data_IF_807145705991
#
_entry.id   IF_807145705991
#
_cell.length_a   1.000
_cell.length_b   1.000
_cell.length_c   1.000
_cell.angle_alpha   90.00
_cell.angle_beta   90.00
_cell.angle_gamma   90.00
#
_symmetry.space_group_name_H-M   'P 1'
#
loop_
_entity.id
_entity.type
_entity.pdbx_description
1 polymer ?
#
# COMPACT_ATOMS: atom_id res chain seq x y z
N UNK A 1 13.30 29.20 -9.00
CA UNK A 1 11.88 28.63 -8.68
C UNK A 1 10.90 29.17 -9.01
N UNK A 2 10.19 27.66 -9.87
CA UNK A 2 8.60 28.12 -9.97
C UNK A 2 7.93 26.79 -9.05
N UNK A 3 8.10 27.21 -7.97
CA UNK A 3 6.93 26.39 -6.83
C UNK A 3 5.68 26.24 -7.59
N UNK A 4 5.05 25.03 -7.82
CA UNK A 4 3.49 24.61 -8.11
C UNK A 4 2.79 25.96 -7.36
N UNK A 5 1.36 25.96 -7.38
CA UNK A 5 0.51 26.19 -6.89
C UNK A 5 0.43 25.07 -5.81
N UNK A 6 1.08 24.97 -4.94
CA UNK A 6 0.88 23.89 -3.60
C UNK A 6 -0.69 24.26 -3.38
N UNK A 7 -0.94 22.87 -3.35
CA UNK A 7 -2.69 22.57 -3.12
C UNK A 7 -2.40 23.27 -1.88
N UNK A 8 -3.96 24.49 -1.73
CA UNK A 8 -3.66 25.16 -0.39
C UNK A 8 -4.39 24.32 0.75
N UNK A 9 -4.35 23.16 0.46
CA UNK A 9 -4.91 22.13 1.68
C UNK A 9 -4.35 20.85 1.02
N UNK A 10 -3.18 20.45 2.12
CA UNK A 10 -2.79 19.24 1.88
C UNK A 10 -3.48 17.99 2.78
N UNK A 11 -4.12 18.60 3.52
CA UNK A 11 -4.99 17.41 4.19
C UNK A 11 -5.82 16.85 2.96
N UNK A 12 -6.60 17.74 1.98
CA UNK A 12 -7.92 17.41 0.89
C UNK A 12 -6.82 16.77 -0.15
N UNK A 13 -6.00 16.98 -0.45
CA UNK A 13 -4.46 16.13 -1.33
C UNK A 13 -4.44 14.18 -1.43
N UNK A 14 -4.24 14.90 -0.17
CA UNK A 14 -3.95 13.19 0.89
C UNK A 14 -5.05 12.40 0.66
N UNK A 15 -5.89 12.93 1.22
CA UNK A 15 -7.55 12.34 1.08
C UNK A 15 -7.83 12.09 -0.33
N UNK A 16 -7.39 12.62 -1.17
CA UNK A 16 -7.69 12.69 -2.41
C UNK A 16 -7.38 11.64 -3.36
N UNK A 17 -5.48 11.58 -2.92
CA UNK A 17 -4.84 10.41 -2.93
C UNK A 17 -5.89 9.27 -2.68
N UNK A 18 -5.93 9.13 -1.50
CA UNK A 18 -6.80 8.13 -0.39
C UNK A 18 -7.70 7.32 -1.05
N UNK A 19 -8.81 8.42 -1.23
CA UNK A 19 -9.78 8.14 -2.41
C UNK A 19 -9.41 7.48 -3.26
N UNK A 20 -8.51 8.16 -4.34
CA UNK A 20 -8.09 7.06 -5.61
C UNK A 20 -7.52 5.73 -5.62
N UNK A 21 -6.70 5.67 -4.32
CA UNK A 21 -6.18 4.37 -3.82
C UNK A 21 -7.19 3.61 -3.36
N UNK A 22 -8.27 3.85 -2.75
CA UNK A 22 -9.28 3.12 -2.77
C UNK A 22 -10.02 2.33 -4.10
N UNK A 23 -10.45 2.86 -4.70
CA UNK A 23 -10.74 2.38 -6.14
C UNK A 23 -9.93 1.22 -7.03
N UNK A 24 -8.67 1.38 -6.30
CA UNK A 24 -7.81 0.54 -7.31
C UNK A 24 -8.12 -1.01 -7.66
N UNK A 25 -9.00 -1.66 -5.87
CA UNK A 25 -9.33 -2.70 -6.21
C UNK A 25 -9.80 -3.06 -7.63
N UNK A 26 -11.43 -2.12 -7.52
CA UNK A 26 -11.74 -2.06 -8.87
C UNK A 26 -11.36 -2.49 -9.88
N UNK A 27 -10.71 -1.56 -10.36
CA UNK A 27 -9.98 -1.03 -11.22
C UNK A 27 -9.57 -2.12 -11.59
N UNK A 28 -8.66 -3.11 -11.14
CA UNK A 28 -7.64 -4.21 -11.18
C UNK A 28 -8.32 -5.61 -11.34
N UNK A 29 -9.79 -5.66 -10.57
CA UNK A 29 -10.88 -6.50 -11.33
C UNK A 29 -11.55 -6.71 -12.29
N UNK A 30 -12.15 -5.35 -12.72
CA UNK A 30 -12.52 -5.14 -14.03
C UNK A 30 -11.25 -5.41 -15.05
N UNK A 31 -10.06 -4.40 -15.35
CA UNK A 31 -9.03 -4.95 -15.84
C UNK A 31 -9.40 -6.76 -16.36
N UNK A 32 -9.77 -7.49 -15.83
CA UNK A 32 -9.77 -8.76 -16.04
C UNK A 32 -8.56 -9.78 -16.76
N UNK A 33 -7.61 -9.24 -15.87
CA UNK A 33 -6.56 -10.09 -16.48
C UNK A 33 -5.53 -10.28 -15.35
N UNK A 34 -4.30 -11.24 -15.52
CA UNK A 34 -3.40 -11.87 -14.91
C UNK A 34 -2.98 -10.78 -14.04
N UNK A 35 -2.73 -11.08 -12.63
CA UNK A 35 -2.17 -9.81 -11.80
C UNK A 35 -0.56 -9.10 -12.43
N UNK A 36 -0.12 -10.28 -12.53
CA UNK A 36 1.88 -9.91 -13.09
C UNK A 36 1.65 -8.72 -14.39
N UNK A 37 0.25 -8.98 -15.09
CA UNK A 37 0.08 -8.51 -16.73
C UNK A 37 -0.05 -7.26 -16.22
N UNK A 38 -1.11 -6.88 -15.24
CA UNK A 38 -1.89 -5.85 -14.69
C UNK A 38 -0.53 -4.72 -13.78
N UNK A 39 0.05 -5.00 -13.09
CA UNK A 39 1.25 -4.73 -12.48
C UNK A 39 2.36 -4.23 -13.46
N UNK A 40 2.59 -5.36 -14.30
CA UNK A 40 3.41 -4.58 -15.35
C UNK A 40 3.14 -3.32 -16.49
N UNK A 41 1.81 -3.48 -16.71
CA UNK A 41 1.11 -2.58 -17.73
C UNK A 41 0.91 -0.71 -16.69
N UNK A 42 0.46 -1.24 -15.21
CA UNK A 42 0.59 -0.07 -14.33
C UNK A 42 2.12 0.66 -14.49
N UNK A 43 3.23 -0.75 -14.27
CA UNK A 43 4.43 0.30 -14.25
C UNK A 43 4.47 0.84 -15.44
N UNK A 44 4.12 0.52 -16.82
CA UNK A 44 4.12 0.88 -18.08
C UNK A 44 3.47 2.37 -17.75
N UNK A 45 2.32 2.46 -17.50
CA UNK A 45 2.11 3.83 -17.62
C UNK A 45 1.99 4.79 -16.72
N UNK A 46 2.48 4.11 -15.84
CA UNK A 46 2.85 4.91 -14.63
C UNK A 46 4.38 5.27 -14.55
N UNK A 47 5.20 5.31 -15.17
CA UNK A 47 6.50 5.22 -15.58
C UNK A 47 6.75 6.52 -16.97
N UNK A 48 5.81 6.32 -17.67
CA UNK A 48 5.35 7.45 -18.78
C UNK A 48 5.06 8.11 -18.32
N UNK A 49 4.04 8.74 -17.13
CA UNK A 49 3.54 9.67 -16.58
C UNK A 49 4.23 10.23 -15.87
N UNK A 50 5.12 9.72 -14.73
CA UNK A 50 6.22 10.00 -13.17
C UNK A 50 6.92 10.53 -14.30
N UNK A 51 7.72 9.94 -14.80
CA UNK A 51 8.89 10.37 -16.29
C UNK A 51 8.60 11.63 -16.88
N UNK A 52 7.19 12.15 -17.66
CA UNK A 52 6.80 13.30 -18.11
C UNK A 52 6.87 14.42 -17.11
N UNK A 53 6.28 13.89 -16.07
CA UNK A 53 6.13 14.72 -14.95
C UNK A 53 7.48 15.12 -14.20
N UNK A 54 8.75 14.29 -14.33
CA UNK A 54 9.62 14.77 -13.39
C UNK A 54 10.98 15.39 -14.60
N UNK A 55 10.35 15.29 -15.92
CA UNK A 55 11.17 16.09 -16.85
C UNK A 55 10.48 17.68 -16.93
N UNK A 56 9.58 17.42 -17.10
CA UNK A 56 8.93 18.74 -16.83
C UNK A 56 8.73 19.91 -15.81
N UNK A 57 9.59 19.21 -14.34
CA UNK A 57 9.06 19.88 -13.08
C UNK A 57 11.03 19.93 -13.08
N UNK A 58 11.85 19.31 -14.21
CA UNK A 58 12.94 19.66 -13.99
C UNK A 58 13.73 18.84 -12.89
N UNK A 59 12.95 17.84 -12.40
CA UNK A 59 13.70 16.57 -11.28
C UNK A 59 14.53 15.46 -11.95
N UNK A 60 14.84 15.46 -13.41
CA UNK A 60 15.72 14.98 -14.01
C UNK A 60 16.82 15.95 -14.43
N UNK A 61 17.98 15.21 -14.51
CA UNK A 61 18.47 13.99 -13.84
C UNK A 61 18.70 14.61 -12.54
N UNK A 62 18.66 13.74 -11.70
CA UNK A 62 18.65 13.65 -10.45
C UNK A 62 20.36 13.66 -9.96
N UNK A 63 21.05 14.59 -9.66
CA UNK A 63 22.27 14.55 -9.35
C UNK A 63 22.35 14.21 -7.70
N UNK A 64 21.38 13.49 -6.90
CA UNK A 64 21.74 12.93 -5.74
C UNK A 64 21.98 11.16 -6.01
N UNK A 65 21.45 10.75 -7.44
CA UNK A 65 21.46 9.61 -7.79
C UNK A 65 22.66 8.54 -7.70
N UNK A 66 23.50 8.38 -6.64
CA UNK A 66 24.72 7.52 -6.58
C UNK A 66 24.29 6.28 -6.91
N UNK A 67 25.25 5.00 -7.64
CA UNK A 67 24.92 3.73 -7.71
C UNK A 67 24.79 3.17 -7.04
N UNK A 68 25.27 3.62 -5.69
CA UNK A 68 24.35 2.67 -4.15
C UNK A 68 23.03 3.21 -4.04
N UNK A 69 22.56 4.91 -4.17
CA UNK A 69 21.57 4.57 -3.78
C UNK A 69 20.42 4.14 -5.15
N UNK A 70 21.39 4.02 -5.98
CA UNK A 70 20.42 3.50 -7.33
C UNK A 70 19.83 1.84 -6.93
N UNK A 71 20.89 1.22 -6.20
CA UNK A 71 21.03 -0.02 -6.17
C UNK A 71 19.89 -0.17 -4.90
N UNK A 72 19.79 0.87 -4.11
CA UNK A 72 18.67 0.60 -2.86
C UNK A 72 17.32 0.79 -3.64
N UNK A 73 17.17 1.89 -4.39
CA UNK A 73 16.34 2.02 -4.94
C UNK A 73 15.83 1.12 -5.85
N UNK A 74 16.52 0.46 -6.22
CA UNK A 74 16.09 -1.01 -7.22
C UNK A 74 15.60 -1.89 -6.06
N UNK A 75 16.39 -2.02 -5.04
CA UNK A 75 16.01 -2.82 -3.98
C UNK A 75 14.82 -2.82 -3.71
N UNK A 76 14.42 -1.22 -3.21
CA UNK A 76 13.00 -0.86 -2.67
C UNK A 76 11.96 -1.04 -3.89
N UNK A 77 12.38 -0.88 -4.96
CA UNK A 77 11.71 -0.88 -6.11
C UNK A 77 10.88 -2.61 -6.40
N UNK A 78 12.00 -3.66 -6.19
CA UNK A 78 12.07 -4.98 -6.31
C UNK A 78 10.82 -5.35 -5.33
N UNK A 79 11.30 -4.86 -4.31
CA UNK A 79 9.94 -5.28 -3.35
C UNK A 79 8.97 -4.71 -3.02
N UNK A 80 8.50 -3.63 -3.90
CA UNK A 80 7.35 -2.64 -4.00
C UNK A 80 6.51 -3.22 -5.05
N UNK A 81 7.25 -3.74 -6.28
CA UNK A 81 6.31 -4.23 -7.27
C UNK A 81 6.64 -5.65 -6.75
N UNK A 82 6.95 -6.30 -6.44
CA UNK A 82 6.61 -7.63 -5.89
C UNK A 82 5.54 -7.75 -5.01
N UNK A 83 5.32 -6.35 -4.17
CA UNK A 83 4.39 -6.13 -3.03
C UNK A 83 2.97 -6.12 -3.94
N UNK A 84 2.87 -5.11 -5.08
CA UNK A 84 1.34 -5.17 -5.66
C UNK A 84 1.16 -6.34 -6.23
N UNK A 85 2.30 -7.12 -6.92
CA UNK A 85 1.60 -7.86 -7.55
C UNK A 85 1.14 -9.18 -6.74
N UNK A 86 1.46 -9.42 -5.34
CA UNK A 86 1.32 -10.38 -4.52
C UNK A 86 -0.18 -9.93 -3.71
N UNK A 87 -0.33 -8.38 -3.76
CA UNK A 87 -1.55 -7.49 -3.35
C UNK A 87 -2.95 -8.02 -4.28
N UNK A 88 -2.40 -7.64 -5.73
CA UNK A 88 -3.28 -7.91 -6.40
C UNK A 88 -3.93 -9.41 -6.71
N UNK A 89 -2.93 -10.55 -6.87
CA UNK A 89 -3.35 -11.66 -6.51
C UNK A 89 -4.42 -11.85 -5.43
N UNK A 90 -4.01 -11.40 -4.61
CA UNK A 90 -4.99 -11.08 -3.47
C UNK A 90 -6.53 -11.23 -3.48
N UNK A 91 -6.65 -9.62 -4.36
CA UNK A 91 -8.08 -9.34 -4.61
C UNK A 91 -8.75 -10.73 -5.59
N UNK A 92 -8.00 -11.20 -6.32
CA UNK A 92 -8.58 -12.48 -7.55
C UNK A 92 -9.05 -13.97 -6.92
N UNK A 93 -8.32 -14.11 -5.39
CA UNK A 93 -8.61 -15.21 -4.32
C UNK A 93 -9.89 -14.83 -3.46
N UNK A 94 -9.82 -13.81 -2.50
CA UNK A 94 -10.09 -13.15 -1.43
C UNK A 94 -11.84 -12.13 -2.46
N UNK A 95 -11.55 -11.06 -1.59
CA UNK A 95 -11.96 -10.18 -1.73
C UNK A 95 -11.51 -8.91 -1.96
N UNK A 96 -12.08 -7.21 -2.52
CA UNK A 96 -11.30 -6.37 -1.86
C UNK A 96 -11.02 -5.81 -0.83
N UNK A 97 -11.97 -5.75 -0.12
CA UNK A 97 -12.40 -5.78 0.92
C UNK A 97 -11.19 -6.34 2.23
N UNK A 98 -11.66 -7.47 2.06
CA UNK A 98 -10.61 -8.68 2.70
C UNK A 98 -9.38 -8.64 2.67
N UNK A 99 -8.47 -8.59 1.22
CA UNK A 99 -7.38 -8.01 0.94
C UNK A 99 -6.53 -6.82 1.12
N UNK A 100 -7.55 -5.83 1.11
CA UNK A 100 -7.18 -4.21 1.27
C UNK A 100 -7.16 -4.18 3.03
N UNK A 101 -8.13 -5.27 3.62
CA UNK A 101 -7.96 -5.01 5.26
C UNK A 101 -6.72 -5.49 5.74
N UNK A 102 -6.40 -6.79 5.43
CA UNK A 102 -5.31 -7.67 5.67
C UNK A 102 -4.13 -7.33 5.58
N UNK A 103 -3.89 -6.02 4.48
CA UNK A 103 -2.56 -5.42 3.85
C UNK A 103 -2.14 -4.44 4.75
N UNK A 104 -3.23 -3.45 5.56
CA UNK A 104 -3.08 -2.65 6.59
C UNK A 104 -2.18 -3.07 7.79
N UNK A 105 -2.04 -4.51 7.57
CA UNK A 105 -0.77 -4.48 8.63
C UNK A 105 0.03 -4.37 8.61
N UNK A 106 0.76 -4.01 7.43
CA UNK A 106 2.16 -3.31 7.44
C UNK A 106 2.86 -2.33 8.71
N UNK A 107 2.29 -1.43 9.33
CA UNK A 107 2.78 -0.74 10.30
C UNK A 107 3.18 -1.75 11.42
N UNK A 108 2.77 -3.05 11.05
CA UNK A 108 2.86 -3.52 12.82
C UNK A 108 3.87 -4.77 12.13
N UNK A 109 4.80 -4.79 10.70
CA UNK A 109 5.78 -5.85 9.54
C UNK A 109 6.57 -4.43 10.12
N UNK A 110 6.35 -3.06 9.77
CA UNK A 110 7.91 -2.06 10.19
C UNK A 110 7.75 -1.96 11.62
N UNK A 111 7.53 -2.24 12.94
CA UNK A 111 7.75 -2.60 14.19
C UNK A 111 8.52 -3.49 14.08
N UNK A 112 8.25 -4.45 13.70
CA UNK A 112 8.77 -6.27 13.66
C UNK A 112 10.45 -5.77 13.26
N UNK A 113 10.31 -5.17 11.85
CA UNK A 113 11.53 -5.10 11.34
C UNK A 113 12.56 -4.15 12.16
N UNK A 114 11.81 -3.22 12.11
CA UNK A 114 12.72 -2.23 13.25
C UNK A 114 13.41 -3.00 14.25
N UNK A 115 13.13 -4.06 15.11
CA UNK A 115 13.08 -4.07 16.35
C UNK A 115 13.90 -5.80 16.14
N UNK A 116 13.35 -5.85 15.00
CA UNK A 116 14.52 -7.39 14.61
C UNK A 116 15.89 -6.94 13.93
N UNK A 117 15.75 -6.29 13.28
CA UNK A 117 17.37 -5.53 12.21
C UNK A 117 17.62 -3.97 13.21
N UNK A 118 17.28 -3.39 13.72
CA UNK A 118 17.20 -2.06 13.72
C UNK A 118 17.58 -2.16 16.10
N UNK A 119 17.54 -3.19 15.99
CA UNK A 119 17.36 -3.65 17.52
C UNK A 119 16.73 -2.47 18.33
N UNK A 120 15.79 -2.16 17.46
CA UNK A 120 14.62 -0.85 18.39
C UNK A 120 14.22 -1.63 20.15
N UNK A 121 13.60 -0.73 21.01
CA UNK A 121 13.20 -1.79 22.31
C UNK A 121 11.54 -1.00 22.11
N UNK A 122 10.87 -1.95 22.45
CA UNK A 122 9.19 -2.34 22.03
C UNK A 122 8.70 -2.20 23.31
N UNK A 123 7.85 -0.71 23.20
CA UNK A 123 7.21 -0.89 24.25
C UNK A 123 5.75 -1.98 24.74
N UNK A 124 5.34 -2.18 26.13
CA UNK A 124 4.42 -3.39 26.14
C UNK A 124 3.39 -2.80 25.73
N UNK A 125 3.04 -1.23 25.50
CA UNK A 125 1.62 -0.88 25.25
C UNK A 125 2.08 -0.97 23.21
N UNK A 126 3.20 -0.50 23.36
CA UNK A 126 3.42 -1.56 21.40
C UNK A 126 2.81 -2.78 21.26
N UNK A 127 3.30 -3.72 22.06
CA UNK A 127 2.83 -5.03 21.44
C UNK A 127 1.63 -5.62 22.65
N UNK A 128 1.03 -4.23 23.19
CA UNK A 128 -0.70 -5.11 23.26
C UNK A 128 -1.36 -4.59 21.77
N UNK A 129 -1.07 -3.62 21.36
CA UNK A 129 -1.57 -3.07 20.02
C UNK A 129 -1.74 -4.06 18.69
N UNK A 130 0.15 -4.51 18.83
CA UNK A 130 0.29 -5.69 17.67
C UNK A 130 -0.46 -6.62 18.22
N UNK A 131 -0.55 -6.87 19.04
CA UNK A 131 -1.64 -8.18 19.34
C UNK A 131 -2.87 -8.31 18.87
N UNK A 132 -3.73 -6.74 19.43
CA UNK A 132 -5.04 -6.24 19.30
C UNK A 132 -5.05 -6.27 17.45
N UNK A 133 -3.73 -5.84 16.37
CA UNK A 133 -4.02 -5.73 15.44
C UNK A 133 -4.21 -7.45 14.44
N UNK A 134 -3.24 -8.05 14.93
CA UNK A 134 -3.88 -9.20 14.64
C UNK A 134 -4.89 -10.17 14.95
N UNK A 135 -5.07 -10.07 16.15
CA UNK A 135 -6.82 -10.68 16.06
C UNK A 135 -7.69 -9.82 15.37
N UNK A 136 -7.38 -8.47 15.53
CA UNK A 136 -8.32 -7.83 13.97
C UNK A 136 -7.63 -8.35 12.05
N UNK A 137 -6.77 -9.07 12.27
CA UNK A 137 -6.95 -9.58 11.09
C UNK A 137 -7.75 -10.91 10.71
N UNK A 138 -7.35 -11.06 12.13
CA UNK A 138 -8.11 -12.77 11.90
C UNK A 138 -9.88 -12.84 11.93
N UNK A 139 -10.24 -11.63 12.51
CA UNK A 139 -11.76 -11.22 12.48
C UNK A 139 -12.14 -10.87 11.15
N UNK A 140 -11.22 -9.63 10.30
CA UNK A 140 -11.20 -9.17 9.39
C UNK A 140 -10.93 -10.26 7.52
N UNK A 141 -10.35 -11.09 8.04
CA UNK A 141 -10.16 -12.28 7.20
C UNK A 141 -11.37 -13.20 6.16
N UNK A 142 -12.38 -13.22 7.86
CA UNK A 142 -13.39 -14.11 7.84
C UNK A 142 -13.45 -15.35 8.15
N UNK A 143 -11.82 -15.69 8.40
CA UNK A 143 -11.59 -16.57 8.99
C UNK A 143 -12.49 -17.73 10.31
N UNK A 144 -13.14 -16.26 10.79
CA UNK A 144 -14.42 -16.64 11.94
C UNK A 144 -15.56 -17.12 11.78
N UNK A 145 -16.04 -16.68 10.70
CA UNK A 145 -17.47 -16.50 10.26
C UNK A 145 -17.63 -17.99 8.67
N UNK A 146 -16.69 -18.35 8.37
CA UNK A 146 -17.21 -19.73 8.01
C UNK A 146 -16.11 -20.75 7.12
N UNK A 147 -16.53 -21.32 7.92
CA UNK A 147 -16.24 -22.89 7.52
C UNK A 147 -16.21 -23.03 6.64
N UNK A 148 -17.40 -22.71 5.37
CA UNK A 148 -17.26 -22.94 3.92
C UNK A 148 -16.19 -22.30 2.96
N UNK A 149 -15.85 -21.49 3.82
CA UNK A 149 -14.72 -20.27 2.43
C UNK A 149 -13.71 -20.35 2.88
N UNK A 150 -12.81 -21.12 3.50
CA UNK A 150 -11.47 -21.75 3.80
C UNK A 150 -11.06 -22.89 2.47
N UNK A 151 -11.23 -22.24 1.10
CA UNK A 151 -10.69 -22.63 0.24
C UNK A 151 -9.45 -22.66 0.03
N UNK A 152 -8.58 -23.42 -0.66
CA UNK A 152 -7.02 -23.47 -0.33
C UNK A 152 -6.34 -22.37 -1.37
N UNK A 153 -7.63 -21.82 -2.10
CA UNK A 153 -7.25 -20.39 -3.15
C UNK A 153 -7.26 -18.96 -1.87
N UNK A 154 -8.20 -19.13 -1.37
CA UNK A 154 -8.47 -17.90 -0.64
C UNK A 154 -7.46 -18.01 0.92
N UNK A 155 -7.12 -19.14 1.02
CA UNK A 155 -5.79 -19.14 2.08
C UNK A 155 -4.43 -18.77 1.91
N UNK A 156 -4.39 -19.07 0.21
CA UNK A 156 -3.09 -18.45 -0.57
C UNK A 156 -3.59 -17.11 -0.91
N UNK A 157 -4.50 -16.26 -0.97
CA UNK A 157 -4.62 -15.38 -1.56
C UNK A 157 -4.29 -14.65 0.10
N UNK A 158 -5.14 -14.69 1.20
CA UNK A 158 -4.22 -14.00 2.41
C UNK A 158 -3.10 -14.39 2.60
N UNK A 159 -2.29 -15.84 2.59
CA UNK A 159 -0.93 -15.88 2.32
C UNK A 159 0.11 -15.06 1.54
N UNK A 160 -0.97 -14.50 0.39
CA UNK A 160 0.04 -13.57 -0.30
C UNK A 160 0.12 -12.22 -0.40
N UNK A 161 -1.42 -11.78 0.12
CA UNK A 161 -1.60 -10.03 0.59
C UNK A 161 -0.76 -10.15 2.18
N UNK A 162 -0.01 -11.03 2.92
CA UNK A 162 0.62 -10.73 4.07
C UNK A 162 1.42 -10.79 3.85
N UNK A 163 2.41 -11.47 2.59
CA UNK A 163 3.88 -11.15 2.02
C UNK A 163 4.12 -9.98 1.29
N UNK A 164 2.63 -9.55 0.30
CA UNK A 164 2.51 -7.93 0.22
C UNK A 164 2.61 -7.26 0.93
N UNK A 165 1.92 -6.94 2.36
CA UNK A 165 2.07 -6.02 3.24
C UNK A 165 3.70 -6.11 3.86
N UNK A 166 4.36 -7.05 4.45
CA UNK A 166 6.22 -7.47 5.02
C UNK A 166 6.53 -7.03 3.38
N UNK A 167 6.86 -6.95 2.26
CA UNK A 167 7.61 -6.58 1.17
C UNK A 167 7.10 -4.76 1.00
N UNK A 168 6.29 -4.22 1.05
CA UNK A 168 5.73 -3.07 1.06
C UNK A 168 6.75 -2.80 2.97
N UNK A 169 6.13 -2.94 3.82
CA UNK A 169 7.09 -3.00 4.58
C UNK A 169 8.38 -2.52 4.38
N UNK A 170 8.86 -3.94 3.90
CA UNK A 170 10.72 -4.09 3.73
C UNK A 170 10.84 -2.74 2.80
N UNK A 171 10.06 -2.08 1.34
CA UNK A 171 9.95 -1.21 0.66
C UNK A 171 10.30 0.00 1.35
N UNK A 172 9.11 0.25 2.45
CA UNK A 172 8.88 1.32 3.20
C UNK A 172 10.41 1.87 3.91
N UNK A 173 10.99 0.84 4.31
CA UNK A 173 12.26 0.83 5.62
C UNK A 173 13.45 0.99 4.59
N UNK A 174 13.53 0.36 3.39
CA UNK A 174 14.49 0.69 2.44
C UNK A 174 14.77 2.05 1.87
N UNK A 175 13.36 2.70 1.56
CA UNK A 175 12.89 3.97 0.64
C UNK A 175 13.36 4.98 1.97
N UNK A 176 13.39 5.08 2.90
CA UNK A 176 14.30 5.84 4.44
C UNK A 176 15.14 6.18 3.89
N UNK A 177 16.14 4.86 3.70
CA UNK A 177 17.70 5.22 3.43
C UNK A 177 17.97 5.72 2.36
N UNK A 178 17.17 5.87 1.39
CA UNK A 178 17.12 6.77 -0.28
C UNK A 178 17.61 8.15 0.63
N UNK A 179 17.41 8.83 1.95
CA UNK A 179 17.40 10.08 1.97
C UNK A 179 16.82 11.11 1.54
N UNK A 180 16.86 12.12 0.86
CA UNK A 180 17.07 13.52 0.30
C UNK A 180 16.49 13.35 -1.22
N UNK A 181 16.82 12.20 -1.71
CA UNK A 181 15.79 11.48 -3.09
C UNK A 181 14.55 12.43 -3.19
N UNK A 182 14.13 13.00 -4.04
CA UNK A 182 12.70 12.61 -4.94
C UNK A 182 11.60 11.91 -4.31
N UNK A 183 10.70 11.83 -3.72
CA UNK A 183 9.87 10.82 -3.65
C UNK A 183 9.15 10.23 -5.31
N UNK A 184 9.09 11.42 -6.17
CA UNK A 184 8.50 11.05 -7.56
C UNK A 184 9.75 10.27 -8.23
N UNK A 185 10.73 10.78 -7.73
CA UNK A 185 12.03 9.95 -8.62
C UNK A 185 11.99 8.56 -8.34
N UNK A 186 12.00 8.70 -6.99
CA UNK A 186 11.78 7.04 -6.45
C UNK A 186 10.92 6.42 -6.91
N UNK A 187 9.76 6.97 -6.93
CA UNK A 187 8.61 5.83 -7.58
C UNK A 187 8.09 5.49 -9.37
N UNK A 188 9.43 6.59 -9.47
CA UNK A 188 9.92 6.76 -11.30
C UNK A 188 10.63 5.21 -11.41
N UNK A 189 12.04 5.13 -10.07
CA UNK A 189 12.33 3.87 -10.06
C UNK A 189 11.85 2.74 -10.14
N UNK A 190 11.02 3.02 -9.07
CA UNK A 190 10.41 1.52 -8.51
C UNK A 190 9.66 1.19 -10.21
N UNK A 191 8.70 2.14 -10.42
CA UNK A 191 7.88 1.61 -12.19
C UNK A 191 9.39 1.18 -12.86
N UNK A 192 10.26 1.88 -13.39
CA UNK A 192 11.52 1.16 -14.44
C UNK A 192 11.57 -0.43 -13.80
N UNK A 193 11.91 -0.76 -12.98
CA UNK A 193 12.27 -1.76 -11.75
C UNK A 193 11.02 -2.55 -12.25
N UNK A 194 9.94 -2.62 -12.07
CA UNK A 194 8.38 -3.16 -12.59
C UNK A 194 8.55 -3.71 -14.09
N UNK A 195 8.80 -2.88 -14.70
CA UNK A 195 9.24 -3.15 -16.19
C UNK A 195 9.70 -4.31 -16.79
N UNK A 196 10.91 -3.67 -16.12
CA UNK A 196 11.89 -4.52 -16.55
C UNK A 196 11.85 -6.23 -15.36
N UNK A 197 11.94 -6.20 -14.47
CA UNK A 197 11.56 -7.47 -13.75
C UNK A 197 10.15 -8.34 -14.30
N UNK A 198 9.41 -7.34 -14.30
CA UNK A 198 7.84 -7.97 -15.07
C UNK A 198 7.72 -8.30 -16.67
N UNK A 199 8.37 -7.64 -17.20
CA UNK A 199 8.13 -7.95 -18.88
C UNK A 199 8.29 -9.06 -19.22
N UNK A 200 9.22 -10.49 -18.78
CA UNK A 200 9.12 -11.53 -18.88
C UNK A 200 8.13 -12.54 -19.01
N UNK A 201 7.21 -11.94 -17.85
CA UNK A 201 6.04 -12.62 -17.33
C UNK A 201 4.92 -11.94 -17.67
N UNK A 202 5.32 -11.12 -18.00
CA UNK A 202 3.57 -10.04 -18.36
C UNK A 202 2.99 -10.65 -19.70
N UNK A 203 3.26 -11.69 -20.10
CA UNK A 203 2.63 -12.09 -21.16
C UNK A 203 3.07 -10.97 -22.97
N UNK A 204 3.76 -10.70 -22.58
CA UNK A 204 3.92 -9.29 -23.86
C UNK A 204 3.68 -10.09 -25.08
N UNK A 205 2.88 -9.42 -26.32
CA UNK A 205 2.39 -9.99 -27.63
C UNK A 205 0.83 -11.11 -27.09
N UNK A 206 0.71 -11.36 -26.45
CA UNK A 206 -0.78 -11.91 -26.04
C UNK A 206 -1.58 -10.76 -25.90
N UNK A 207 -3.19 -11.17 -26.39
CA UNK A 207 -4.16 -10.10 -26.69
C UNK A 207 -4.67 -9.63 -25.40
N UNK A 208 -4.91 -8.35 -25.05
CA UNK A 208 -4.57 -7.91 -24.27
C UNK A 208 -6.20 -7.22 -24.79
N UNK A 209 -7.71 -7.58 -24.25
CA UNK A 209 -8.75 -7.15 -24.42
C UNK A 209 -9.15 -5.53 -24.62
N UNK A 210 -9.90 -5.29 -25.48
CA UNK A 210 -9.55 -3.34 -26.01
C UNK A 210 -10.31 -2.70 -24.56
N UNK A 211 -11.39 -3.72 -23.57
CA UNK A 211 -12.05 -2.65 -22.46
C UNK A 211 -10.94 -2.87 -21.66
N UNK A 212 -10.12 -3.58 -21.41
CA UNK A 212 -8.79 -3.27 -20.40
C UNK A 212 -8.05 -2.09 -20.64
N UNK A 213 -7.86 -1.93 -21.68
CA UNK A 213 -6.92 -0.36 -21.44
C UNK A 213 -7.26 0.66 -21.39
N UNK A 214 -8.54 1.28 -20.74
CA UNK A 214 -9.01 2.33 -20.06
C UNK A 214 -8.35 1.51 -18.66
N UNK A 215 -8.81 0.60 -18.00
CA UNK A 215 -8.18 0.43 -16.86
C UNK A 215 -7.06 0.32 -16.22
N UNK A 216 -6.11 0.12 -17.05
CA UNK A 216 -4.59 -0.58 -17.06
C UNK A 216 -3.86 0.80 -17.32
N UNK A 217 -4.90 2.08 -18.10
CA UNK A 217 -3.95 3.30 -18.17
C UNK A 217 -4.44 4.11 -16.80
N UNK A 218 -5.50 3.83 -16.24
CA UNK A 218 -6.06 4.58 -15.41
C UNK A 218 -5.09 3.79 -13.59
N UNK A 219 -4.88 2.59 -13.48
CA UNK A 219 -4.14 2.05 -12.79
C UNK A 219 -2.32 2.67 -12.69
N UNK A 220 -2.11 2.59 -13.99
CA UNK A 220 -0.99 3.53 -14.17
C UNK A 220 -0.56 4.60 -13.82
N UNK A 221 -1.60 5.80 -14.34
CA UNK A 221 -1.66 7.37 -14.51
C UNK A 221 -2.28 7.97 -13.36
N UNK A 222 -3.69 7.26 -13.04
CA UNK A 222 -4.15 8.09 -12.04
C UNK A 222 -4.22 7.18 -10.13
N UNK A 223 -3.34 5.77 -10.61
CA UNK A 223 -3.45 5.34 -9.09
C UNK A 223 -1.89 5.41 -8.61
N UNK A 224 -0.89 5.50 -9.66
CA UNK A 224 0.21 5.80 -9.53
C UNK A 224 0.86 6.76 -9.98
N UNK A 225 0.96 7.37 -10.80
CA UNK A 225 0.98 8.76 -11.40
C UNK A 225 0.48 9.88 -10.20
N UNK A 226 -0.84 10.21 -10.53
CA UNK A 226 -1.11 11.49 -10.00
C UNK A 226 -1.37 11.20 -8.45
N UNK A 227 -2.16 9.84 -7.96
CA UNK A 227 -1.79 9.31 -6.56
C UNK A 227 -1.20 9.77 -5.71
N UNK A 228 0.15 9.58 -6.28
CA UNK A 228 1.55 9.14 -5.63
C UNK A 228 2.22 11.00 -5.67
N UNK A 229 1.93 11.92 -6.79
CA UNK A 229 2.09 12.89 -6.40
C UNK A 229 1.26 14.24 -5.54
N UNK A 230 -0.14 13.30 -5.72
CA UNK A 230 -0.84 14.37 -4.24
C UNK A 230 -0.43 13.96 -3.28
N UNK A 231 0.45 12.48 -2.64
CA UNK A 231 0.77 12.35 -1.83
C UNK A 231 2.27 12.91 -1.07
N UNK A 232 3.21 12.66 -2.18
CA UNK A 232 4.31 13.60 -2.41
C UNK A 232 4.16 14.57 -2.13
N UNK A 233 3.01 15.35 -2.42
CA UNK A 233 3.04 17.00 -2.46
C UNK A 233 2.65 17.31 -0.82
N UNK A 234 1.84 16.18 -0.55
CA UNK A 234 1.09 16.55 1.11
C UNK A 234 1.80 16.25 2.28
N UNK A 235 2.72 14.85 2.30
CA UNK A 235 3.57 14.37 3.80
C UNK A 235 4.48 15.14 3.73
N UNK A 236 5.16 16.11 3.42
CA UNK A 236 6.27 16.86 4.22
C UNK A 236 5.19 18.37 4.80
N UNK A 237 4.25 18.59 4.85
CA UNK A 237 2.97 19.75 5.08
C UNK A 237 2.44 19.08 6.05
N UNK A 238 2.30 17.74 6.75
CA UNK A 238 1.48 16.78 7.69
C UNK A 238 1.84 16.48 8.45
N UNK A 239 1.66 16.41 10.26
CA UNK A 239 1.92 15.60 10.59
C UNK A 239 1.90 13.97 10.91
N UNK A 240 2.96 13.32 11.13
CA UNK A 240 2.60 11.48 11.14
C UNK A 240 1.31 11.28 11.67
N UNK A 241 0.48 12.11 12.47
CA UNK A 241 -0.66 11.49 13.15
C UNK A 241 -2.04 11.53 12.33
N UNK A 242 -2.39 12.73 11.92
CA UNK A 242 -2.77 13.43 10.73
C UNK A 242 -2.69 12.60 9.08
N UNK A 243 -1.54 12.30 8.77
CA UNK A 243 -1.31 11.29 7.76
C UNK A 243 -1.50 10.17 7.97
N UNK A 244 -1.50 9.61 9.40
CA UNK A 244 -1.89 8.20 10.16
C UNK A 244 -3.77 8.60 9.68
N UNK A 245 -4.27 9.43 10.03
CA UNK A 245 -5.68 9.30 10.01
C UNK A 245 -6.21 9.60 9.05
N UNK A 246 -5.47 10.15 8.03
CA UNK A 246 -6.35 10.77 6.53
C UNK A 246 -5.98 9.34 5.58
N UNK A 247 -4.84 8.50 5.80
CA UNK A 247 -4.55 7.47 5.18
C UNK A 247 -5.33 6.36 4.96
N UNK A 248 -6.29 5.98 6.45
CA UNK A 248 -8.08 5.06 6.54
C UNK A 248 -9.00 5.72 5.91
N UNK A 249 -8.98 6.79 4.86
CA UNK A 249 -9.78 6.65 3.81
C UNK A 249 -9.51 5.70 2.43
N UNK A 250 -8.66 5.32 2.59
CA UNK A 250 -8.15 4.23 1.51
C UNK A 250 -8.90 2.95 1.84
N UNK A 251 -8.93 2.04 2.56
CA UNK A 251 -9.36 1.02 3.23
C UNK A 251 -10.97 1.27 3.22
N UNK A 252 -11.50 2.36 3.49
CA UNK A 252 -12.84 2.82 3.78
C UNK A 252 -13.22 2.80 2.40
N UNK A 253 -12.78 3.00 1.38
CA UNK A 253 -13.04 3.70 0.37
C UNK A 253 -13.13 2.12 -0.43
N UNK A 254 -12.18 1.52 -0.42
CA UNK A 254 -12.51 -0.10 -0.69
C UNK A 254 -13.37 -0.90 -0.50
N UNK A 255 -13.63 -0.82 0.99
CA UNK A 255 -15.16 -1.61 1.16
C UNK A 255 -16.06 -1.07 0.67
N UNK A 256 -16.37 0.32 0.49
CA UNK A 256 -17.81 0.87 0.13
C UNK A 256 -17.67 0.60 -1.50
N UNK A 257 -16.48 -0.08 -2.20
CA UNK A 257 -16.35 -0.33 -3.54
C UNK A 257 -16.84 -1.88 -3.72
N UNK A 258 -16.15 -2.59 -2.57
CA UNK A 258 -16.43 -3.83 -3.06
C UNK A 258 -18.63 -4.14 -2.40
N UNK A 259 -18.52 -3.60 -2.00
CA UNK A 259 -19.70 -3.79 -1.04
C UNK A 259 -20.55 -3.43 -1.92
N UNK A 260 -20.33 -2.01 -2.73
CA UNK A 260 -21.59 -1.53 -3.62
C UNK A 260 -21.98 -1.62 -4.98
N UNK A 261 -20.74 -2.44 -5.49
CA UNK A 261 -20.08 -3.06 -7.01
C UNK A 261 -20.29 -4.08 -6.92
N UNK A 262 -19.91 -4.84 -5.96
CA UNK A 262 -19.81 -6.48 -5.89
C UNK A 262 -20.59 -7.41 -5.09
N UNK A 263 -20.96 -6.48 -4.28
CA UNK A 263 -22.31 -7.04 -3.59
C UNK A 263 -21.68 -8.27 -2.54
N UNK A 264 -20.58 -8.01 -1.99
CA UNK A 264 -19.45 -8.38 -1.09
C UNK A 264 -19.93 -7.54 0.25
N UNK A 265 -20.81 -8.00 1.19
CA UNK A 265 -21.37 -7.01 2.46
C UNK A 265 -20.46 -7.79 3.82
N UNK A 266 -20.12 -6.11 4.03
CA UNK A 266 -19.09 -6.84 5.34
C UNK A 266 -19.94 -6.93 6.50
N UNK A 267 -19.38 -8.60 7.12
CA UNK A 267 -19.68 -9.06 8.01
C UNK A 267 -19.83 -8.53 9.28
N UNK A 268 -20.38 -8.31 10.41
CA UNK A 268 -20.06 -7.66 11.83
C UNK A 268 -18.82 -7.99 12.62
N UNK A 269 -18.45 -9.22 12.34
CA UNK A 269 -16.89 -10.09 12.34
C UNK A 269 -15.86 -8.89 11.68
N UNK A 270 -15.88 -8.86 10.44
CA UNK A 270 -15.07 -8.13 9.53
C UNK A 270 -14.83 -6.18 9.97
N UNK A 271 -16.16 -6.00 10.34
CA UNK A 271 -16.58 -4.69 11.02
C UNK A 271 -15.45 -4.45 12.35
N UNK A 272 -15.50 -5.45 13.10
CA UNK A 272 -15.07 -5.14 13.91
C UNK A 272 -13.41 -5.20 13.81
N UNK A 273 -13.06 -6.06 13.33
CA UNK A 273 -11.37 -5.88 13.01
C UNK A 273 -10.92 -5.36 12.53
N UNK A 274 -11.84 -4.28 11.31
CA UNK A 274 -11.27 -3.53 11.02
C UNK A 274 -10.62 -2.29 12.25
N UNK A 275 -12.11 -2.13 12.96
CA UNK A 275 -12.29 -1.24 13.93
C UNK A 275 -11.13 -1.47 14.66
N UNK A 276 -10.27 -3.04 15.25
CA UNK A 276 -9.38 -3.02 15.93
C UNK A 276 -7.79 -2.81 15.17
N UNK A 277 -8.13 -3.47 14.02
CA UNK A 277 -6.35 -3.25 13.57
C UNK A 277 -6.61 -0.97 13.12
N UNK A 278 -7.47 -1.04 12.94
CA UNK A 278 -7.35 0.69 12.73
C UNK A 278 -7.08 1.78 13.68
N UNK A 279 -7.73 1.13 15.16
CA UNK A 279 -7.49 1.82 16.41
C UNK A 279 -5.69 1.25 16.61
N UNK A 280 -5.41 -0.08 16.48
CA UNK A 280 -4.60 -0.46 16.75
C UNK A 280 -3.05 0.21 16.19
N UNK A 281 -3.39 0.30 14.66
CA UNK A 281 -1.98 1.29 14.22
C UNK A 281 -2.40 2.73 14.38
N UNK A 282 -3.46 3.14 14.75
CA UNK A 282 -3.36 4.54 15.68
C UNK A 282 -2.90 4.80 17.47
N UNK A 283 -2.86 3.38 17.69
CA UNK A 283 -1.90 3.47 19.53
C UNK A 283 -1.03 3.29 19.17
N UNK A 284 -0.41 2.57 18.24
CA UNK A 284 1.06 2.14 17.79
C UNK A 284 1.33 3.92 17.30
N UNK A 285 0.83 4.36 16.11
CA UNK A 285 1.39 5.87 15.74
C UNK A 285 1.25 6.84 16.57
N UNK A 286 0.37 6.95 17.31
CA UNK A 286 0.24 7.77 18.89
C UNK A 286 0.95 7.52 19.80
N UNK A 287 1.43 6.17 20.58
CA UNK A 287 2.21 5.96 21.12
C UNK A 287 0.99 6.04 22.67
N UNK A 288 0.05 5.68 22.05
CA UNK A 288 -1.22 5.29 23.44
C UNK A 288 -0.70 4.40 24.26
N UNK A 289 -0.90 4.86 25.76
CA UNK A 289 -0.49 3.94 26.52
C UNK A 289 -1.59 3.05 27.14
N UNK A 290 -1.42 1.75 27.63
CA UNK A 290 -2.42 1.20 28.64
C UNK A 290 -2.20 1.69 29.59
N UNK A 291 -3.42 1.65 29.91
CA UNK A 291 -2.97 2.15 31.96
C UNK A 291 -3.05 0.92 32.62
N UNK A 292 -1.80 0.42 32.75
CA UNK A 292 -1.19 -0.41 33.34
C UNK A 292 -1.25 -0.38 34.87
N UNK A 293 -2.35 -0.98 36.02
CA UNK A 293 -1.94 0.01 37.41
C UNK A 293 -0.42 -0.90 37.53
N UNK A 294 0.54 -0.06 37.73
CA UNK A 294 1.84 -1.10 38.53
C UNK A 294 1.61 -1.47 39.91
N UNK A 295 0.58 -2.56 40.17
CA UNK A 295 0.59 -3.64 41.06
C UNK A 295 1.77 -3.30 41.61
N UNK A 296 1.90 -2.58 43.14
CA UNK A 296 3.09 -1.80 43.90
C UNK A 296 3.31 -3.31 44.44
N UNK A 297 4.09 -3.99 44.33
CA UNK A 297 4.70 -5.63 45.22
C UNK A 297 4.60 -4.89 46.58
N UNK A 298 3.74 -5.06 47.33
CA UNK A 298 3.82 -5.24 48.86
C UNK A 298 4.87 -6.06 49.53
#
# INVERSE_FOLDING_TARGET
MKDLPTSRFPAASLALAMMIAGTVGAFVTEAGLHPVTIVFWRCVFGAMFLGAWCLLRGYLPDRTLSPSRLALAALAGACMVLSWTAFFAGFAMTSIATTTIVYHVQPFFVVIIGVVFLKERISLDQMLWMLGAFLGVVLASGLVVSHAQASAAWALGIALTLVAALLYAVATILAKGLGQQRAEVTVLCQTIIGIVMLAPFAGIGQHVPAHSWGWLVSIGVLHTGIAYVLMNSAFPRLTTPVIGIITFIYPVVAIIIDWAVYGHPLGPAQAAGMALIALATLGVRLGWRFPLRRVSAA
#
